data_IF_322010353951
#
_entry.id   IF_322010353951
#
_cell.length_a   1.000
_cell.length_b   1.000
_cell.length_c   1.000
_cell.angle_alpha   90.00
_cell.angle_beta   90.00
_cell.angle_gamma   90.00
#
_symmetry.space_group_name_H-M   'P 1'
#
loop_
_entity.id
_entity.type
_entity.pdbx_description
1 polymer ?
#
# COMPACT_ATOMS: atom_id res chain seq x y z
N UNK A 1 44.33 -6.66 26.38
CA UNK A 1 43.52 -7.26 25.68
C UNK A 1 43.04 -8.11 25.95
N UNK A 2 41.01 -8.17 26.52
CA UNK A 2 40.07 -9.66 25.92
C UNK A 2 39.25 -8.94 27.07
N UNK A 3 38.23 -7.82 26.59
CA UNK A 3 36.61 -7.52 26.96
C UNK A 3 36.03 -7.38 25.51
N UNK A 4 36.49 -7.29 24.29
CA UNK A 4 35.65 -7.00 23.32
C UNK A 4 34.74 -8.72 22.94
N UNK A 5 35.13 -9.48 23.09
CA UNK A 5 34.67 -10.62 22.43
C UNK A 5 33.52 -11.25 22.89
N UNK A 6 32.83 -10.44 23.61
CA UNK A 6 31.59 -10.61 24.14
C UNK A 6 30.45 -9.81 24.04
N UNK A 7 30.32 -8.69 22.85
CA UNK A 7 29.20 -8.08 22.45
C UNK A 7 28.91 -8.87 20.78
N UNK A 8 29.45 -9.21 20.16
CA UNK A 8 29.26 -10.07 18.92
C UNK A 8 28.19 -10.70 18.90
N UNK A 9 27.83 -12.00 19.91
CA UNK A 9 26.31 -12.85 20.30
C UNK A 9 25.11 -12.14 20.50
N UNK A 10 25.20 -11.14 20.88
CA UNK A 10 24.51 -9.50 21.41
C UNK A 10 24.20 -8.93 20.24
N UNK A 11 24.67 -8.68 19.19
CA UNK A 11 24.23 -7.87 17.78
C UNK A 11 24.07 -8.78 16.96
N UNK A 12 24.69 -9.90 17.17
CA UNK A 12 23.70 -10.93 16.41
C UNK A 12 22.38 -11.40 16.80
N UNK A 13 21.76 -11.26 17.41
CA UNK A 13 20.40 -11.59 17.89
C UNK A 13 19.49 -10.75 17.35
N UNK A 14 20.15 -9.14 17.15
CA UNK A 14 19.33 -8.17 17.10
C UNK A 14 18.90 -7.80 15.46
N UNK A 15 19.46 -8.74 14.50
CA UNK A 15 19.60 -8.84 13.01
C UNK A 15 18.49 -9.66 12.64
N UNK A 16 18.06 -10.60 13.12
CA UNK A 16 17.18 -11.44 13.34
C UNK A 16 15.70 -11.25 13.65
N UNK A 17 15.48 -9.80 13.36
CA UNK A 17 13.26 -9.85 13.29
C UNK A 17 13.24 -10.50 11.42
N UNK A 18 12.63 -12.15 11.66
CA UNK A 18 11.83 -11.92 10.29
C UNK A 18 11.05 -11.04 9.59
N UNK A 19 10.82 -10.51 8.74
CA UNK A 19 10.00 -9.52 7.96
C UNK A 19 8.90 -11.24 7.48
N UNK A 20 7.45 -11.00 8.16
CA UNK A 20 7.00 -12.14 7.53
C UNK A 20 5.94 -11.56 6.29
N UNK A 21 6.37 -12.38 4.65
CA UNK A 21 5.77 -11.80 3.82
C UNK A 21 4.23 -12.59 3.81
N UNK A 22 3.61 -11.88 3.78
CA UNK A 22 2.14 -12.91 3.86
C UNK A 22 1.58 -12.28 2.28
N UNK A 23 1.39 -13.15 1.40
CA UNK A 23 0.93 -13.20 0.31
C UNK A 23 -0.64 -13.75 -0.32
N UNK A 24 -1.19 -12.98 -0.08
CA UNK A 24 -2.65 -13.36 0.18
C UNK A 24 -3.50 -13.36 -0.61
N UNK A 25 -3.91 -14.25 -1.54
CA UNK A 25 -4.76 -14.41 -2.61
C UNK A 25 -5.87 -12.55 -2.64
N UNK A 26 -6.00 -12.43 -1.63
CA UNK A 26 -6.82 -10.94 -2.00
C UNK A 26 -5.76 -9.93 -1.80
N UNK A 27 -5.10 -9.47 -1.86
CA UNK A 27 -4.00 -8.30 -2.22
C UNK A 27 -3.51 -8.18 -3.79
N UNK A 28 -4.59 -8.24 -4.25
CA UNK A 28 -4.31 -8.14 -6.00
C UNK A 28 -4.66 -6.89 -6.83
N UNK A 29 -5.00 -5.83 -5.86
CA UNK A 29 -5.36 -4.81 -6.32
C UNK A 29 -4.52 -3.91 -6.05
N UNK A 30 -3.62 -2.77 -6.84
CA UNK A 30 -3.05 -2.17 -6.14
C UNK A 30 -3.38 -0.58 -7.23
N UNK A 31 -3.23 0.02 -6.42
CA UNK A 31 -3.60 1.92 -6.67
C UNK A 31 -2.38 2.49 -6.51
N UNK A 32 -1.82 3.00 -7.49
CA UNK A 32 -0.77 4.15 -7.41
C UNK A 32 -1.26 5.14 -8.16
N UNK A 33 -0.52 6.66 -7.78
CA UNK A 33 -0.50 7.69 -8.03
C UNK A 33 0.43 8.90 -7.70
N UNK A 34 0.73 9.80 -8.21
CA UNK A 34 1.14 11.01 -8.18
C UNK A 34 0.47 12.02 -7.63
N UNK A 35 0.68 12.73 -6.20
CA UNK A 35 0.03 14.02 -6.17
C UNK A 35 0.83 15.47 -6.25
N UNK A 36 0.70 16.15 -7.52
CA UNK A 36 1.42 17.13 -7.39
C UNK A 36 0.29 18.49 -8.03
N UNK A 37 1.16 19.50 -7.53
CA UNK A 37 0.22 21.14 -7.38
C UNK A 37 -0.17 21.36 -9.13
N UNK A 38 -0.27 22.24 -9.49
CA UNK A 38 -0.46 22.76 -10.89
C UNK A 38 0.87 23.21 -11.74
N UNK A 39 1.60 23.48 -11.11
CA UNK A 39 2.91 23.60 -11.44
C UNK A 39 4.21 22.33 -11.30
N UNK A 40 3.93 21.19 -10.83
CA UNK A 40 4.26 19.69 -10.67
C UNK A 40 5.33 19.42 -9.46
N UNK A 41 5.12 20.20 -8.87
CA UNK A 41 5.26 20.18 -7.32
C UNK A 41 4.95 18.97 -6.94
N UNK A 42 5.37 18.54 -5.94
CA UNK A 42 5.24 17.40 -5.41
C UNK A 42 4.62 17.60 -4.24
N UNK A 43 3.43 16.63 -3.41
CA UNK A 43 2.78 17.11 -2.28
C UNK A 43 3.16 16.01 -1.57
N UNK A 44 3.82 15.85 -0.61
CA UNK A 44 4.28 14.71 0.42
C UNK A 44 3.77 15.15 1.80
N UNK A 45 3.56 13.34 2.15
CA UNK A 45 2.92 13.70 3.35
C UNK A 45 1.33 13.93 3.34
N UNK A 46 0.48 13.68 2.25
CA UNK A 46 -0.31 14.15 1.67
C UNK A 46 -1.90 12.57 2.54
N UNK A 47 -2.50 12.38 2.78
CA UNK A 47 -3.58 11.51 2.83
C UNK A 47 -4.06 11.13 1.95
N UNK A 48 -4.47 10.09 1.67
CA UNK A 48 -4.45 9.37 0.46
C UNK A 48 -5.90 8.31 0.61
N UNK A 49 -7.03 8.07 0.45
CA UNK A 49 -7.95 6.79 1.28
C UNK A 49 -8.72 6.33 -0.03
N UNK A 50 -8.54 4.82 -0.45
CA UNK A 50 -9.46 4.28 -1.13
C UNK A 50 -10.84 3.77 -0.68
N UNK A 51 -12.02 4.18 -0.92
CA UNK A 51 -12.64 3.45 -0.16
C UNK A 51 -13.50 2.75 -1.03
N UNK A 52 -14.03 1.09 -0.54
CA UNK A 52 -15.02 0.38 -1.25
C UNK A 52 -16.31 0.66 -1.27
N UNK A 53 -17.07 1.52 -2.34
CA UNK A 53 -18.29 1.80 -2.67
C UNK A 53 -19.13 0.98 -1.84
N UNK A 54 -19.20 -0.21 -2.26
CA UNK A 54 -20.29 -2.00 -1.35
C UNK A 54 -20.07 -1.88 -0.29
N UNK A 55 -19.22 -1.55 0.69
CA UNK A 55 -18.83 -1.94 1.79
C UNK A 55 -18.68 -0.32 2.72
N UNK A 56 -18.05 -0.06 1.86
CA UNK A 56 -17.73 1.59 3.28
C UNK A 56 -16.43 1.60 4.23
N UNK A 57 -15.89 0.71 3.40
CA UNK A 57 -14.40 -0.42 3.94
C UNK A 57 -13.04 0.93 3.41
N UNK A 58 -12.50 1.42 4.05
CA UNK A 58 -11.55 1.90 3.82
C UNK A 58 -10.06 1.69 3.68
N UNK A 59 -8.65 1.73 2.96
CA UNK A 59 -7.61 1.79 2.90
C UNK A 59 -6.73 3.01 2.52
N UNK A 60 -6.12 3.21 3.83
CA UNK A 60 -5.59 4.76 4.35
C UNK A 60 -3.85 4.45 3.36
N UNK A 61 -3.05 5.74 2.46
CA UNK A 61 -1.84 5.90 2.46
C UNK A 61 -1.88 7.13 2.57
N UNK A 62 -0.56 7.42 2.41
CA UNK A 62 0.46 8.75 2.59
C UNK A 62 0.95 8.76 1.17
N UNK A 63 1.20 9.76 0.69
CA UNK A 63 2.14 10.15 -0.53
C UNK A 63 3.49 10.11 0.15
N UNK A 64 4.48 9.74 -0.35
CA UNK A 64 5.92 9.98 -0.14
C UNK A 64 6.55 11.36 -0.49
N UNK A 65 7.83 11.74 -0.37
CA UNK A 65 8.52 12.80 -0.89
C UNK A 65 8.38 13.55 -1.97
N UNK A 66 7.94 11.97 -3.16
CA UNK A 66 7.88 12.68 -4.41
C UNK A 66 6.54 12.90 -5.03
N UNK A 67 5.91 12.69 -4.00
CA UNK A 67 4.49 12.46 -3.81
C UNK A 67 3.32 11.12 -4.21
N UNK A 68 4.36 10.18 -4.76
CA UNK A 68 3.57 8.78 -4.85
C UNK A 68 3.43 8.27 -4.03
N UNK A 69 2.16 7.44 -4.19
CA UNK A 69 1.33 7.30 -2.98
C UNK A 69 0.90 5.52 -3.54
N UNK A 70 1.07 4.44 -2.77
CA UNK A 70 0.90 3.36 -3.24
C UNK A 70 -0.12 2.80 -2.26
N UNK A 71 -1.77 2.05 -2.60
CA UNK A 71 -2.42 1.72 -1.68
C UNK A 71 -2.63 0.02 -2.71
N UNK A 72 -2.47 -0.73 -1.48
CA UNK A 72 -2.67 -1.76 -1.63
C UNK A 72 -3.90 -2.72 -1.44
N UNK A 73 -5.10 -3.06 -2.24
CA UNK A 73 -6.92 -3.24 -1.94
C UNK A 73 -6.88 -4.79 -1.84
N UNK A 74 -7.41 -5.39 -0.52
CA UNK A 74 -7.47 -6.68 -0.20
C UNK A 74 -9.09 -6.68 -0.82
N UNK A 75 -8.83 -7.29 -2.10
CA UNK A 75 -10.19 -7.47 -3.10
C UNK A 75 -10.14 -9.03 -2.96
N UNK A 76 -10.92 -9.96 -2.94
CA UNK A 76 -11.93 -11.18 -3.45
C UNK A 76 -12.06 -10.96 -5.03
N UNK A 77 -11.99 -12.12 -5.26
CA UNK A 77 -12.79 -12.86 -6.80
C UNK A 77 -14.30 -12.01 -7.25
N UNK A 78 -14.98 -12.21 -6.11
CA UNK A 78 -16.54 -11.18 -5.93
C UNK A 78 -15.86 -9.78 -5.92
N UNK A 79 -14.62 -9.16 -5.94
CA UNK A 79 -14.96 -7.59 -6.32
C UNK A 79 -14.69 -7.31 -7.46
N UNK A 80 -14.37 -8.27 -8.74
CA UNK A 80 -14.44 -8.01 -10.25
C UNK A 80 -15.30 -6.81 -10.56
N UNK A 81 -15.11 -5.48 -11.23
CA UNK A 81 -16.11 -4.62 -11.15
C UNK A 81 -16.72 -3.40 -10.32
N UNK A 82 -15.96 -4.05 -8.90
CA UNK A 82 -16.64 -3.21 -7.94
C UNK A 82 -16.13 -1.71 -7.76
N UNK A 83 -16.66 -0.64 -7.73
CA UNK A 83 -16.59 0.85 -7.56
C UNK A 83 -16.16 1.10 -6.76
N UNK A 84 -14.68 1.59 -6.81
CA UNK A 84 -13.74 2.40 -5.73
C UNK A 84 -14.15 4.09 -5.58
N UNK A 85 -13.74 5.00 -4.16
CA UNK A 85 -13.82 6.08 -4.60
C UNK A 85 -12.53 6.34 -3.82
N UNK A 86 -11.56 6.43 -4.40
CA UNK A 86 -10.06 7.20 -4.33
C UNK A 86 -10.25 9.15 -4.03
N UNK A 87 -10.41 9.28 -2.68
CA UNK A 87 -10.35 10.08 -1.80
C UNK A 87 -8.74 10.93 -1.73
N UNK A 88 -8.36 12.34 -1.82
CA UNK A 88 -7.46 13.19 -1.37
C UNK A 88 -8.54 14.50 -0.90
N UNK A 89 -8.32 14.35 0.33
CA UNK A 89 -8.89 15.55 1.02
C UNK A 89 -10.60 15.79 0.02
N UNK A 90 -10.44 17.39 -0.01
CA UNK A 90 -12.00 17.66 -0.78
C UNK A 90 -11.97 16.79 -2.45
N UNK A 91 -10.75 16.47 -2.73
CA UNK A 91 -10.88 15.89 -4.73
C UNK A 91 -11.57 14.20 -4.30
N UNK A 92 -12.64 13.77 -5.16
CA UNK A 92 -12.63 12.08 -5.67
C UNK A 92 -12.74 11.94 -6.75
N UNK A 93 -12.13 10.35 -6.85
CA UNK A 93 -11.90 9.59 -8.36
C UNK A 93 -12.44 8.54 -8.07
N UNK A 94 -13.69 8.03 -9.18
CA UNK A 94 -13.91 7.01 -8.87
C UNK A 94 -13.53 5.86 -9.86
N UNK A 95 -13.07 5.05 -9.40
CA UNK A 95 -12.12 4.04 -10.08
C UNK A 95 -13.04 2.87 -10.47
N UNK A 96 -12.73 1.42 -10.81
CA UNK A 96 -13.69 0.43 -11.40
C UNK A 96 -12.30 -0.68 -11.11
N UNK A 97 -13.10 -1.59 -10.06
CA UNK A 97 -11.54 -2.67 -9.84
C UNK A 97 -11.76 -3.59 -10.95
N UNK A 98 -10.63 -4.07 -11.61
CA UNK A 98 -10.10 -4.95 -12.75
C UNK A 98 -9.49 -5.44 -12.30
N UNK A 99 -9.37 -6.80 -12.62
CA UNK A 99 -8.46 -7.98 -12.88
C UNK A 99 -9.08 -9.85 -12.82
N UNK A 100 -7.88 -10.74 -13.14
CA UNK A 100 -8.77 -11.75 -13.44
C UNK A 100 -8.81 -12.59 -12.45
N UNK A 101 -9.90 -12.74 -12.21
CA UNK A 101 -10.26 -13.65 -10.78
C UNK A 101 -9.92 -14.97 -10.99
N UNK A 102 -9.10 -15.78 -11.45
CA UNK A 102 -8.45 -16.98 -11.88
C UNK A 102 -7.49 -16.52 -11.57
N UNK A 103 -6.45 -15.80 -12.11
CA UNK A 103 -5.10 -15.20 -11.65
C UNK A 103 -4.98 -14.76 -10.29
N UNK A 104 -3.92 -16.39 -9.42
CA UNK A 104 -3.83 -16.05 -8.16
C UNK A 104 -2.70 -16.13 -7.79
N UNK A 105 -1.85 -15.27 -8.96
CA UNK A 105 -0.23 -15.56 -8.65
C UNK A 105 0.47 -14.35 -9.26
N UNK A 106 -0.08 -13.55 -9.66
CA UNK A 106 0.30 -11.86 -9.96
C UNK A 106 -0.72 -10.54 -9.88
N UNK A 107 -0.35 -9.76 -9.01
CA UNK A 107 -0.71 -8.60 -8.96
C UNK A 107 -1.08 -7.38 -10.02
#
# INVERSE_FOLDING_TARGET
MTRALWLLPLLAAVAATGAVAEHEVFYRYTVLGYVKDAAGKPHARQPVELIRDKTGFSYLGDTDASGLFVIVARLGDESVGESLTLRLGPTQLRLVARFDPANHTEE
#
